data_IF_550386551599
#
_entry.id   IF_550386551599
#
_cell.length_a   1.000
_cell.length_b   1.000
_cell.length_c   1.000
_cell.angle_alpha   90.00
_cell.angle_beta   90.00
_cell.angle_gamma   90.00
#
_symmetry.space_group_name_H-M   'P 1'
#
loop_
_entity.id
_entity.type
_entity.pdbx_description
1 polymer ?
#
# COMPACT_ATOMS: atom_id res chain seq x y z
N UNK A 1 1.24 0.49 -31.19
CA UNK A 1 0.19 0.07 -29.89
C UNK A 1 0.90 -1.14 -29.42
N UNK A 2 1.48 -1.87 -28.60
CA UNK A 2 2.26 -3.06 -27.98
C UNK A 2 0.78 -3.98 -28.03
N UNK A 3 0.88 -4.90 -28.68
CA UNK A 3 0.08 -6.17 -28.25
C UNK A 3 0.00 -6.50 -26.98
N UNK A 4 -0.34 -6.81 -26.51
CA UNK A 4 -1.10 -7.26 -25.29
C UNK A 4 -0.68 -8.63 -25.12
N UNK A 5 -0.14 -9.47 -24.54
CA UNK A 5 -0.12 -11.08 -24.94
C UNK A 5 -1.59 -11.43 -24.26
N UNK A 6 -1.97 -11.97 -24.42
CA UNK A 6 -3.89 -12.22 -24.47
C UNK A 6 -3.53 -12.81 -22.92
N UNK A 7 -2.66 -13.56 -23.10
CA UNK A 7 -2.84 -14.72 -21.58
C UNK A 7 -1.96 -13.76 -20.07
N UNK A 8 -1.26 -12.60 -20.14
CA UNK A 8 -0.58 -12.04 -19.42
C UNK A 8 -1.39 -10.17 -19.23
N UNK A 9 -2.42 -10.38 -19.65
CA UNK A 9 -2.73 -9.00 -19.84
C UNK A 9 -3.84 -8.42 -18.79
N UNK A 10 -4.23 -9.96 -17.54
CA UNK A 10 -4.87 -9.19 -16.29
C UNK A 10 -4.05 -9.95 -15.24
N UNK A 11 -2.34 -9.63 -15.90
CA UNK A 11 -1.07 -9.53 -14.21
C UNK A 11 -0.88 -8.50 -14.19
N UNK A 12 -0.86 -7.68 -12.80
CA UNK A 12 -0.48 -6.79 -12.19
C UNK A 12 1.05 -6.45 -12.74
N UNK A 13 1.58 -7.66 -12.44
CA UNK A 13 3.14 -7.15 -13.24
C UNK A 13 3.57 -6.89 -14.48
N UNK A 14 2.94 -7.49 -15.37
CA UNK A 14 2.49 -7.54 -17.05
C UNK A 14 1.77 -5.86 -17.19
N UNK A 15 1.33 -5.45 -16.41
CA UNK A 15 0.55 -3.93 -16.35
C UNK A 15 1.46 -3.17 -15.94
N UNK A 16 2.08 -3.04 -14.60
CA UNK A 16 3.34 -2.19 -14.02
C UNK A 16 4.07 -1.79 -15.18
N UNK A 17 4.56 -3.17 -15.90
CA UNK A 17 6.05 -2.93 -16.65
C UNK A 17 5.44 -2.24 -18.16
N UNK A 18 3.95 -2.96 -18.36
CA UNK A 18 3.89 -2.04 -19.91
C UNK A 18 3.43 -0.77 -19.42
N UNK A 19 2.70 -0.30 -18.13
CA UNK A 19 2.52 1.25 -18.00
C UNK A 19 3.96 2.35 -17.67
N UNK A 20 5.03 1.45 -16.83
CA UNK A 20 6.10 2.11 -17.07
C UNK A 20 6.88 1.79 -18.34
N UNK A 21 7.03 1.29 -19.16
CA UNK A 21 7.50 1.36 -20.70
C UNK A 21 6.77 2.56 -21.23
N UNK A 22 5.75 3.26 -21.08
CA UNK A 22 5.54 4.83 -21.39
C UNK A 22 6.78 5.85 -20.82
N UNK A 23 7.72 5.77 -19.99
CA UNK A 23 8.82 6.57 -18.91
C UNK A 23 10.14 6.21 -19.81
N UNK A 24 9.94 4.43 -20.08
CA UNK A 24 11.04 3.76 -20.09
C UNK A 24 11.00 2.80 -21.26
N UNK A 25 11.44 2.86 -22.59
CA UNK A 25 11.35 2.17 -23.08
C UNK A 25 11.84 0.79 -23.54
N UNK A 26 13.43 0.59 -22.42
CA UNK A 26 13.91 -0.75 -22.30
C UNK A 26 12.64 -1.36 -21.89
N UNK A 27 11.83 -1.02 -20.61
CA UNK A 27 10.37 -1.92 -20.06
C UNK A 27 9.72 -2.11 -21.00
N UNK A 28 9.56 -1.96 -22.27
CA UNK A 28 8.69 -2.13 -23.44
C UNK A 28 8.93 -3.74 -23.92
N UNK A 29 9.75 -4.36 -23.71
CA UNK A 29 10.50 -5.56 -23.83
C UNK A 29 10.94 -6.47 -22.61
N UNK A 30 10.80 -8.13 -22.48
CA UNK A 30 11.15 -8.77 -21.53
C UNK A 30 12.57 -9.03 -21.16
N UNK A 31 13.10 -8.69 -22.20
CA UNK A 31 14.68 -8.71 -22.48
C UNK A 31 14.67 -7.61 -21.54
N UNK A 32 14.80 -6.29 -22.20
CA UNK A 32 15.27 -5.11 -21.46
C UNK A 32 14.49 -4.86 -20.25
N UNK A 33 13.28 -5.58 -19.38
CA UNK A 33 12.41 -5.47 -18.51
C UNK A 33 13.80 -6.23 -17.55
N UNK A 34 14.30 -8.08 -17.90
CA UNK A 34 14.97 -8.47 -17.22
C UNK A 34 16.14 -8.16 -17.11
N UNK A 35 16.89 -7.27 -17.35
CA UNK A 35 18.00 -6.99 -17.47
C UNK A 35 18.26 -5.64 -16.27
N UNK A 36 16.99 -4.94 -16.73
CA UNK A 36 16.83 -3.50 -15.52
C UNK A 36 16.86 -4.28 -13.84
N UNK A 37 15.58 -5.28 -13.55
CA UNK A 37 15.72 -6.31 -12.84
C UNK A 37 16.78 -6.90 -11.82
N UNK A 38 17.55 -7.52 -13.21
CA UNK A 38 18.49 -8.35 -12.96
C UNK A 38 18.22 -9.68 -12.38
N UNK A 39 16.82 -9.55 -13.47
CA UNK A 39 16.36 -11.17 -13.07
C UNK A 39 15.78 -11.88 -14.38
N UNK A 40 16.40 -13.32 -14.58
CA UNK A 40 16.22 -14.21 -15.38
C UNK A 40 14.75 -13.85 -16.41
N UNK A 41 14.88 -13.76 -17.95
CA UNK A 41 14.04 -13.41 -18.95
C UNK A 41 12.92 -14.51 -18.51
N UNK A 42 13.42 -15.45 -18.58
CA UNK A 42 12.31 -17.35 -18.29
C UNK A 42 11.29 -16.91 -17.27
N UNK A 43 12.03 -16.86 -16.11
CA UNK A 43 11.58 -16.25 -15.08
C UNK A 43 10.54 -15.30 -14.62
N UNK A 44 10.96 -14.15 -15.13
CA UNK A 44 9.75 -12.62 -16.11
C UNK A 44 8.38 -13.01 -16.48
N UNK A 45 9.05 -13.91 -17.39
CA UNK A 45 7.54 -14.51 -18.20
C UNK A 45 6.72 -15.08 -17.76
N UNK A 46 7.63 -15.88 -16.58
CA UNK A 46 6.77 -17.22 -15.73
C UNK A 46 5.76 -16.28 -14.73
N UNK A 47 6.02 -15.19 -14.16
CA UNK A 47 5.51 -14.48 -13.02
C UNK A 47 5.13 -13.90 -14.11
N UNK A 48 4.74 -13.18 -15.00
CA UNK A 48 3.64 -12.29 -16.06
C UNK A 48 2.90 -13.23 -16.66
N UNK A 49 2.98 -14.12 -16.74
CA UNK A 49 1.89 -15.27 -16.91
C UNK A 49 0.91 -15.91 -15.67
N UNK A 50 1.89 -15.66 -14.78
CA UNK A 50 1.05 -15.86 -13.52
C UNK A 50 1.08 -17.71 -12.99
N UNK A 51 2.36 -18.05 -13.93
CA UNK A 51 2.89 -20.01 -13.57
C UNK A 51 3.80 -19.62 -12.46
N UNK A 52 4.05 -18.24 -11.66
CA UNK A 52 5.17 -18.90 -10.87
C UNK A 52 5.09 -17.14 -9.96
N UNK A 53 4.73 -17.65 -8.46
CA UNK A 53 4.61 -16.16 -7.71
C UNK A 53 6.24 -16.00 -7.67
N UNK A 54 6.36 -14.59 -7.47
CA UNK A 54 7.98 -14.04 -7.45
C UNK A 54 8.02 -13.55 -5.78
N UNK A 55 9.25 -13.64 -5.78
CA UNK A 55 9.61 -13.38 -4.49
C UNK A 55 9.24 -12.18 -3.89
N UNK A 56 9.26 -11.92 -2.23
CA UNK A 56 8.74 -10.27 -2.06
C UNK A 56 9.97 -9.27 -2.66
N UNK A 57 11.76 -9.83 -2.47
CA UNK A 57 12.66 -9.09 -2.93
C UNK A 57 12.43 -8.68 -4.65
N UNK A 58 11.95 -9.81 -5.28
CA UNK A 58 11.42 -9.04 -6.77
C UNK A 58 10.50 -7.96 -6.97
N UNK A 59 9.30 -8.57 -6.11
CA UNK A 59 8.01 -7.32 -5.87
C UNK A 59 8.79 -5.78 -5.55
N UNK A 60 9.51 -5.88 -5.07
CA UNK A 60 10.33 -4.60 -4.18
C UNK A 60 11.17 -3.73 -5.43
N UNK A 61 11.65 -4.97 -6.20
CA UNK A 61 12.43 -4.17 -7.34
C UNK A 61 11.67 -3.83 -8.65
N UNK A 62 10.94 -4.83 -8.72
CA UNK A 62 9.56 -4.35 -9.70
C UNK A 62 8.79 -3.24 -9.47
N UNK A 63 8.86 -2.88 -7.89
CA UNK A 63 8.18 -1.90 -7.48
C UNK A 63 8.62 -0.38 -7.72
N UNK A 64 9.89 -0.54 -7.78
CA UNK A 64 10.83 0.43 -7.57
C UNK A 64 11.35 1.04 -9.33
N UNK A 65 11.51 0.01 -10.03
CA UNK A 65 11.58 -0.22 -11.11
C UNK A 65 10.89 0.32 -12.16
N UNK A 66 9.33 -0.15 -11.89
CA UNK A 66 8.23 0.04 -12.76
C UNK A 66 7.48 1.66 -11.90
N UNK A 67 8.18 2.30 -10.72
CA UNK A 67 7.34 3.04 -10.37
C UNK A 67 5.74 3.15 -10.26
N UNK A 68 5.90 1.83 -9.54
CA UNK A 68 4.27 1.08 -9.10
C UNK A 68 3.75 0.56 -7.79
N UNK A 69 4.21 1.54 -6.87
CA UNK A 69 4.25 1.51 -5.30
C UNK A 69 3.35 0.56 -5.15
N UNK A 70 2.15 0.50 -5.85
CA UNK A 70 0.89 -0.28 -5.50
C UNK A 70 0.95 -1.95 -5.65
N UNK A 71 2.15 -2.19 -6.43
CA UNK A 71 2.55 -3.40 -6.47
C UNK A 71 2.74 -4.33 -4.80
N UNK A 72 3.54 -3.79 -4.46
CA UNK A 72 3.57 -3.86 -3.12
C UNK A 72 2.60 -4.70 -2.36
N UNK A 73 1.66 -3.20 -1.85
CA UNK A 73 0.14 -3.69 -1.64
C UNK A 73 -1.05 -5.27 -2.27
N UNK A 74 -0.88 -4.79 -3.48
CA UNK A 74 -1.37 -6.14 -3.79
C UNK A 74 -0.93 -7.31 -4.24
N UNK A 75 0.74 -7.44 -4.29
CA UNK A 75 1.16 -8.53 -3.97
C UNK A 75 1.16 -9.02 -2.35
N UNK A 76 1.20 -8.19 -1.56
CA UNK A 76 0.53 -8.80 0.32
C UNK A 76 -1.08 -9.30 0.29
N UNK A 77 -1.56 -8.88 -0.37
CA UNK A 77 -3.02 -9.00 -0.60
C UNK A 77 -3.26 -10.42 -1.01
N UNK A 78 -2.95 -10.35 -2.31
CA UNK A 78 -3.27 -10.96 -3.52
C UNK A 78 -2.61 -12.55 -3.13
N UNK A 79 -1.35 -12.58 -2.78
CA UNK A 79 -0.27 -13.61 -2.84
C UNK A 79 0.40 -14.00 -1.36
N UNK A 80 0.30 -13.13 -0.79
CA UNK A 80 1.00 -13.28 0.40
C UNK A 80 -0.04 -14.16 2.09
N UNK A 81 0.53 -15.03 2.13
CA UNK A 81 -1.19 -15.93 3.29
C UNK A 81 -1.00 -14.59 4.07
N UNK A 82 0.17 -13.94 5.10
CA UNK A 82 -0.02 -12.75 5.79
C UNK A 82 -1.10 -11.54 5.19
N UNK A 83 -1.61 -11.17 3.98
CA UNK A 83 -2.20 -9.83 3.53
C UNK A 83 -3.61 -11.30 3.34
N UNK A 84 -3.90 -12.29 3.80
CA UNK A 84 -5.16 -12.37 3.60
C UNK A 84 -6.19 -11.50 4.03
N UNK A 85 -7.10 -10.97 3.88
CA UNK A 85 -8.24 -10.10 4.53
C UNK A 85 -7.72 -8.33 4.79
N UNK A 86 -6.58 -8.44 4.41
CA UNK A 86 -6.51 -6.52 4.15
C UNK A 86 -7.56 -6.07 2.95
N UNK A 87 -7.96 -5.32 3.73
CA UNK A 87 -9.08 -4.06 2.42
C UNK A 87 -8.20 -3.41 1.83
N UNK A 88 -8.91 -3.93 0.36
CA UNK A 88 -8.43 -2.93 -1.05
C UNK A 88 -8.91 -1.89 -0.84
N UNK A 89 -8.03 -0.94 -1.24
CA UNK A 89 -8.23 0.61 -1.43
C UNK A 89 -8.06 0.32 -3.26
N UNK A 90 -9.20 0.44 -3.20
CA UNK A 90 -9.85 0.68 -5.10
C UNK A 90 -9.43 1.89 -5.85
N UNK A 91 -9.66 3.33 -5.04
CA UNK A 91 -9.96 4.19 -5.68
C UNK A 91 -9.56 5.53 -4.49
N UNK A 92 -9.11 7.04 -5.19
CA UNK A 92 -8.83 7.55 -4.37
C UNK A 92 -10.37 8.27 -3.27
N UNK A 93 -11.38 8.28 -4.13
CA UNK A 93 -12.63 8.06 -2.92
C UNK A 93 -12.44 7.42 -1.61
N UNK A 94 -11.71 6.50 -2.24
CA UNK A 94 -12.00 5.39 -0.71
C UNK A 94 -10.88 6.18 0.29
N UNK A 95 -9.71 6.83 -0.35
CA UNK A 95 -8.63 8.10 0.65
C UNK A 95 -9.77 8.78 1.19
N UNK A 96 -10.54 9.21 0.35
CA UNK A 96 -11.54 10.53 1.18
C UNK A 96 -12.69 9.66 1.68
N UNK A 97 -13.27 9.13 1.68
CA UNK A 97 -13.93 8.19 2.38
C UNK A 97 -13.11 7.77 4.16
N UNK A 98 -11.99 7.54 3.81
CA UNK A 98 -11.22 7.07 5.06
C UNK A 98 -11.15 8.51 5.59
N UNK A 99 -10.58 9.53 5.61
CA UNK A 99 -10.11 10.68 5.83
C UNK A 99 -11.50 11.04 6.82
N UNK A 100 -12.98 11.48 5.72
CA UNK A 100 -13.67 11.70 6.57
C UNK A 100 -14.16 10.86 7.90
N UNK A 101 -14.29 9.14 7.66
CA UNK A 101 -14.78 8.01 8.83
C UNK A 101 -13.44 8.38 9.83
N UNK A 102 -11.89 9.05 9.71
CA UNK A 102 -11.08 9.65 10.67
C UNK A 102 -11.70 10.64 11.41
N UNK A 103 -12.08 11.83 10.77
CA UNK A 103 -12.68 12.91 10.97
C UNK A 103 -13.61 12.59 11.70
N UNK A 104 -14.48 11.93 11.47
CA UNK A 104 -15.87 11.64 12.77
C UNK A 104 -15.78 10.57 13.79
N UNK A 105 -14.40 10.22 13.65
CA UNK A 105 -14.14 9.43 14.60
C UNK A 105 -13.63 10.32 15.99
N UNK A 106 -12.49 11.49 15.23
CA UNK A 106 -12.11 12.26 16.30
C UNK A 106 -13.30 13.42 16.88
N UNK A 107 -14.10 13.57 15.88
CA UNK A 107 -15.45 14.18 16.58
C UNK A 107 -16.01 13.19 18.04
N UNK A 108 -16.31 12.04 17.74
CA UNK A 108 -16.60 11.21 18.87
C UNK A 108 -15.66 11.18 19.94
N UNK A 109 -14.51 11.05 19.67
CA UNK A 109 -13.59 10.72 20.50
C UNK A 109 -13.75 12.62 21.86
N UNK A 110 -13.73 13.52 21.38
CA UNK A 110 -14.01 14.45 21.92
C UNK A 110 -15.12 13.75 23.27
N UNK A 111 -16.53 13.32 22.41
CA UNK A 111 -17.50 13.03 23.30
C UNK A 111 -17.32 12.09 24.47
N UNK A 112 -16.67 11.02 23.94
CA UNK A 112 -16.02 10.14 24.53
C UNK A 112 -15.00 10.41 26.03
N UNK A 113 -14.38 11.79 25.61
CA UNK A 113 -13.54 12.15 26.88
C UNK A 113 -14.43 13.14 27.49
N UNK A 114 -15.05 13.48 27.20
CA UNK A 114 -16.47 14.16 28.14
C UNK A 114 -16.91 13.08 29.41
N UNK A 115 -17.58 12.17 28.72
CA UNK A 115 -17.96 10.85 29.28
C UNK A 115 -17.49 9.74 30.36
N UNK A 116 -16.07 10.11 29.82
CA UNK A 116 -14.89 9.57 30.90
C UNK A 116 -14.11 10.61 31.80
N UNK A 117 -14.52 11.59 31.77
CA UNK A 117 -14.04 12.60 32.77
C UNK A 117 -15.79 13.01 33.62
N UNK A 118 -17.18 13.05 33.74
CA UNK A 118 -17.82 12.70 34.17
C UNK A 118 -17.96 11.16 34.50
N UNK A 119 -17.79 10.10 34.28
CA UNK A 119 -17.75 8.72 34.95
C UNK A 119 -16.48 8.81 36.76
N UNK A 120 -15.50 9.62 35.81
CA UNK A 120 -14.25 9.50 37.38
C UNK A 120 -14.58 10.41 37.82
N UNK A 121 -15.81 11.47 38.05
CA UNK A 121 -15.87 12.70 39.01
C UNK A 121 -14.71 13.78 39.42
N UNK A 122 -13.99 13.64 38.47
CA UNK A 122 -13.25 14.73 38.68
C UNK A 122 -12.20 15.19 38.28
N UNK A 123 -13.14 16.19 37.13
CA UNK A 123 -12.28 16.94 35.94
C UNK A 123 -10.92 17.69 36.27
N UNK A 124 -10.79 18.47 36.97
CA UNK A 124 -10.01 19.05 38.04
C UNK A 124 -8.41 18.21 38.69
N UNK A 125 -8.58 17.38 38.63
CA UNK A 125 -7.60 16.10 38.88
C UNK A 125 -6.98 15.86 37.25
N UNK A 126 -7.80 14.92 36.08
CA UNK A 126 -7.35 15.12 34.96
C UNK A 126 -7.07 16.22 34.05
N UNK A 127 -7.84 17.28 34.25
CA UNK A 127 -6.62 18.66 34.01
C UNK A 127 -5.48 18.87 34.09
N UNK A 128 -5.12 18.76 35.63
CA UNK A 128 -3.68 18.64 35.99
C UNK A 128 -2.69 17.99 35.69
N UNK A 129 -3.26 16.48 35.38
CA UNK A 129 -2.72 15.26 35.28
C UNK A 129 -2.28 15.40 33.68
N UNK A 130 -2.94 16.16 32.70
CA UNK A 130 -2.96 16.18 31.77
C UNK A 130 -1.66 17.60 31.48
N UNK A 131 -1.94 18.72 32.12
CA UNK A 131 -0.57 19.36 31.71
C UNK A 131 0.93 18.69 32.50
N UNK A 132 0.56 18.33 33.59
CA UNK A 132 1.75 17.95 34.12
C UNK A 132 2.15 16.91 33.39
N UNK A 133 1.96 15.93 32.00
CA UNK A 133 2.18 15.65 30.93
C UNK A 133 2.88 15.93 30.17
N UNK A 134 2.08 16.53 29.73
CA UNK A 134 2.13 18.08 28.58
C UNK A 134 4.12 18.48 29.26
N UNK A 135 4.33 19.17 30.15
CA UNK A 135 5.20 19.27 30.70
C UNK A 135 6.60 18.71 30.68
N UNK A 136 6.71 17.77 31.27
CA UNK A 136 7.38 17.07 31.12
C UNK A 136 8.14 16.25 29.73
N UNK A 137 6.89 16.35 28.86
CA UNK A 137 7.30 15.99 27.09
C UNK A 137 7.78 16.65 26.40
N UNK A 138 8.33 18.23 27.07
CA UNK A 138 8.92 19.11 26.64
C UNK A 138 10.24 19.89 27.23
N UNK A 139 10.71 18.75 28.21
CA UNK A 139 12.12 19.00 28.42
C UNK A 139 12.66 17.46 28.00
#
# INVERSE_FOLDING_TARGET
MPKFATKAADNMFCQARYEAAKFNERLSSREGAAEELGVDRTRLARIELGSVTPYPEEVLLMADIYRAPELKGNYCREMCPLGKGMPKIESHQDIDRIALRALCSFRKINEAKELLLDITGNADAGYEFCKQYVRNASD
#
